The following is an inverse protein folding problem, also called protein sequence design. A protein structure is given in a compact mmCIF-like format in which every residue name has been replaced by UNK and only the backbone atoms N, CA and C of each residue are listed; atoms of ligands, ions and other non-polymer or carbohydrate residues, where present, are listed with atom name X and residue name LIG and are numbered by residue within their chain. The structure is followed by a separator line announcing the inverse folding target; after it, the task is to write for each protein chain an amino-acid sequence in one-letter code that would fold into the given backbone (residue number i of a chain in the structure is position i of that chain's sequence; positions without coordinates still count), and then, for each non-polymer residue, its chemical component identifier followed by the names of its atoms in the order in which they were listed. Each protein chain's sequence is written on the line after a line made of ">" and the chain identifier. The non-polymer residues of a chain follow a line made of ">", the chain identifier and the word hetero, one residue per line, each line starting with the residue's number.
data_IF_342757013086
#
_entry.id   IF_342757013086
#
_cell.length_a   1.000
_cell.length_b   1.000
_cell.length_c   1.000
_cell.angle_alpha   90.00
_cell.angle_beta   90.00
_cell.angle_gamma   90.00
#
_symmetry.space_group_name_H-M   'P 1'
#
loop_
_entity.id
_entity.type
_entity.pdbx_description
1 polymer ?
#
# COMPACT_ATOMS: atom_id res chain seq x y z
N UNK A 1 -24.48 32.28 -5.85
CA UNK A 1 -23.44 32.94 -6.66
C UNK A 1 -21.78 32.17 -6.41
N UNK A 2 -21.34 32.22 -8.15
CA UNK A 2 -20.27 31.52 -8.30
C UNK A 2 -19.78 30.51 -7.43
N UNK A 3 -19.32 28.99 -7.96
CA UNK A 3 -18.53 28.66 -9.10
C UNK A 3 -16.97 29.03 -8.94
N UNK A 4 -16.36 27.78 -9.22
CA UNK A 4 -15.17 27.14 -10.13
C UNK A 4 -14.05 26.80 -9.69
N UNK A 5 -13.56 25.70 -10.34
CA UNK A 5 -13.45 24.74 -11.32
C UNK A 5 -11.73 23.50 -11.45
N UNK A 6 -12.39 22.43 -11.40
CA UNK A 6 -11.71 21.39 -11.93
C UNK A 6 -9.68 21.83 -12.05
N UNK A 7 -9.13 20.59 -12.11
CA UNK A 7 -7.75 20.03 -12.17
C UNK A 7 -7.21 20.21 -12.99
N UNK A 8 -5.54 19.83 -13.06
CA UNK A 8 -4.55 20.30 -14.05
C UNK A 8 -3.71 18.26 -13.96
N UNK A 9 -3.76 17.62 -14.80
CA UNK A 9 -3.42 17.22 -16.16
C UNK A 9 -1.58 17.00 -16.02
N UNK A 10 -1.06 15.29 -15.41
CA UNK A 10 -0.31 15.65 -16.08
C UNK A 10 0.25 15.88 -17.58
N UNK A 11 1.17 16.01 -18.36
CA UNK A 11 1.46 15.83 -19.90
C UNK A 11 3.20 15.94 -19.69
N UNK A 12 3.76 15.04 -19.44
CA UNK A 12 4.68 14.77 -19.97
C UNK A 12 5.29 14.73 -21.86
N UNK A 13 5.66 15.44 -21.79
CA UNK A 13 5.85 16.01 -23.34
C UNK A 13 7.86 15.66 -23.84
N UNK A 14 8.31 14.29 -24.27
CA UNK A 14 9.14 13.84 -24.74
C UNK A 14 9.23 14.40 -26.19
N UNK A 15 10.96 15.34 -26.12
CA UNK A 15 11.30 15.89 -27.23
C UNK A 15 12.55 14.84 -27.52
N UNK A 16 12.69 14.00 -28.31
CA UNK A 16 14.04 13.57 -28.72
C UNK A 16 14.47 14.19 -29.97
N UNK A 17 15.10 15.02 -29.67
CA UNK A 17 15.41 15.81 -30.80
C UNK A 17 17.24 15.01 -31.13
N UNK A 18 17.08 13.72 -32.41
CA UNK A 18 17.87 13.49 -33.25
C UNK A 18 18.53 14.62 -34.23
N UNK A 19 19.24 15.39 -34.12
CA UNK A 19 20.47 15.86 -34.76
C UNK A 19 21.98 14.98 -35.48
N UNK A 20 21.46 14.82 -36.56
CA UNK A 20 23.17 13.83 -37.10
C UNK A 20 23.25 15.06 -37.67
N UNK A 21 24.36 15.60 -37.43
CA UNK A 21 25.25 16.57 -39.12
C UNK A 21 26.93 16.46 -38.66
N UNK A 22 27.41 15.72 -39.76
CA UNK A 22 28.72 15.53 -40.16
C UNK A 22 29.43 16.54 -40.80
N UNK A 23 30.50 16.36 -40.79
CA UNK A 23 31.98 17.19 -41.18
C UNK A 23 32.63 18.23 -40.62
N UNK A 24 33.64 18.36 -40.40
CA UNK A 24 34.39 19.54 -39.81
C UNK A 24 35.49 20.52 -41.03
N UNK A 25 34.98 21.64 -41.11
CA UNK A 25 35.25 23.11 -41.43
C UNK A 25 36.87 23.07 -40.70
N UNK A 26 37.84 23.78 -41.53
CA UNK A 26 39.30 24.10 -40.46
C UNK A 26 38.82 25.67 -39.90
N UNK A 27 37.79 26.02 -40.15
CA UNK A 27 38.24 27.63 -39.66
C UNK A 27 37.07 28.16 -38.87
N UNK A 28 36.68 27.46 -37.67
CA UNK A 28 35.87 28.23 -36.39
C UNK A 28 36.50 28.62 -35.13
N UNK A 29 36.19 30.17 -35.39
CA UNK A 29 36.69 30.40 -33.45
C UNK A 29 35.88 30.01 -32.66
N UNK A 30 36.53 29.57 -31.33
CA UNK A 30 36.41 29.07 -30.55
C UNK A 30 35.09 29.54 -29.73
N UNK A 31 33.69 28.37 -30.30
CA UNK A 31 32.42 28.90 -29.67
C UNK A 31 32.57 29.17 -28.10
N UNK A 32 32.06 30.16 -27.82
CA UNK A 32 31.63 30.63 -26.35
C UNK A 32 31.15 29.06 -25.41
N UNK A 33 31.08 28.94 -24.35
CA UNK A 33 30.99 27.59 -23.49
C UNK A 33 29.55 28.12 -23.30
N UNK A 34 28.49 27.27 -23.91
CA UNK A 34 27.15 27.71 -23.35
C UNK A 34 27.19 27.55 -21.76
N UNK A 35 26.03 28.16 -20.86
CA UNK A 35 25.76 28.07 -20.01
C UNK A 35 24.84 27.04 -19.22
N UNK A 36 25.87 26.26 -18.01
CA UNK A 36 25.08 25.00 -17.80
C UNK A 36 24.10 25.46 -16.63
N UNK A 37 22.85 24.94 -17.42
CA UNK A 37 21.66 24.74 -15.76
C UNK A 37 21.84 24.17 -14.91
N UNK A 38 22.45 24.57 -14.00
CA UNK A 38 21.87 23.48 -12.70
C UNK A 38 20.36 23.23 -12.43
N UNK A 39 20.14 22.43 -12.80
CA UNK A 39 18.60 21.53 -12.00
C UNK A 39 18.82 21.24 -10.46
N UNK A 40 18.57 22.22 -9.61
CA UNK A 40 18.43 22.21 -8.29
C UNK A 40 16.89 21.34 -8.04
N UNK A 41 17.02 20.13 -7.77
CA UNK A 41 15.67 19.40 -7.11
C UNK A 41 15.03 20.23 -5.77
N UNK A 42 13.44 20.47 -6.04
CA UNK A 42 12.86 21.09 -5.09
C UNK A 42 13.24 20.72 -3.45
N UNK A 43 13.22 21.12 -2.56
CA UNK A 43 13.68 20.95 -0.79
C UNK A 43 11.85 19.84 -1.16
N UNK A 44 12.02 18.19 -0.24
CA UNK A 44 10.93 17.64 0.42
C UNK A 44 10.31 18.23 1.25
N UNK A 45 9.02 18.16 0.52
CA UNK A 45 8.18 18.86 1.92
C UNK A 45 8.47 18.59 3.50
N UNK A 46 8.44 18.87 4.39
CA UNK A 46 8.71 18.90 5.94
C UNK A 46 7.62 17.64 6.30
N UNK A 47 8.13 16.44 7.07
CA UNK A 47 7.16 15.70 7.62
C UNK A 47 6.15 16.61 8.64
N UNK A 48 4.94 16.34 8.31
CA UNK A 48 4.08 16.76 9.39
C UNK A 48 4.29 16.20 10.64
N UNK A 49 4.09 17.69 11.73
CA UNK A 49 4.26 16.90 13.02
C UNK A 49 3.77 16.35 13.69
N UNK A 50 4.03 15.34 14.62
CA UNK A 50 3.51 14.17 15.13
C UNK A 50 1.95 15.04 16.33
N UNK A 51 1.10 13.79 15.92
CA UNK A 51 -0.38 14.33 16.98
C UNK A 51 0.19 13.98 18.38
N UNK A 52 -0.52 14.57 19.22
CA UNK A 52 -0.73 14.40 20.38
C UNK A 52 -0.94 12.61 20.92
N UNK A 53 -0.51 11.74 21.60
CA UNK A 53 -0.17 10.54 21.58
C UNK A 53 -1.96 9.94 21.66
N UNK A 54 -2.73 10.37 22.63
CA UNK A 54 -3.76 9.99 22.68
C UNK A 54 -5.01 10.14 21.35
N UNK A 55 -4.83 11.54 20.68
CA UNK A 55 -5.15 11.72 19.64
C UNK A 55 -4.45 10.82 18.47
N UNK A 56 -3.39 10.32 18.42
CA UNK A 56 -3.00 9.75 17.46
C UNK A 56 -2.86 8.19 17.78
N UNK A 57 -3.28 7.67 18.99
CA UNK A 57 -3.86 6.40 19.38
C UNK A 57 -5.12 6.38 19.11
N UNK A 58 -6.36 7.15 18.95
CA UNK A 58 -7.31 6.78 18.20
C UNK A 58 -7.74 6.47 16.97
N UNK A 59 -6.80 7.91 16.02
CA UNK A 59 -6.62 7.69 14.98
C UNK A 59 -6.27 6.45 13.99
N UNK A 60 -5.29 6.08 14.79
CA UNK A 60 -4.21 5.09 14.49
C UNK A 60 -5.67 3.76 14.50
N UNK A 61 -6.45 3.79 15.55
CA UNK A 61 -7.58 2.50 15.78
C UNK A 61 -8.61 2.90 15.04
N UNK A 62 -9.24 3.88 15.37
CA UNK A 62 -10.55 4.51 14.52
C UNK A 62 -10.47 4.59 13.46
N UNK A 63 -9.54 5.31 13.10
CA UNK A 63 -9.10 5.43 11.16
C UNK A 63 -8.21 4.30 10.54
N UNK A 64 -7.51 3.91 11.52
CA UNK A 64 -7.02 2.91 10.29
C UNK A 64 -7.19 1.14 11.10
N UNK A 65 -7.44 0.93 11.71
CA UNK A 65 -7.94 -0.54 12.32
C UNK A 65 -8.96 -0.64 11.35
N UNK A 66 -10.15 -0.13 12.59
CA UNK A 66 -11.58 -0.08 11.96
C UNK A 66 -12.20 0.23 10.59
N UNK A 67 -11.53 0.79 9.62
CA UNK A 67 -11.29 1.07 8.34
C UNK A 67 -11.02 -0.46 7.57
N UNK A 68 -9.66 -1.21 7.74
CA UNK A 68 -9.00 -2.41 7.37
C UNK A 68 -9.84 -3.59 7.80
N UNK A 69 -10.91 -3.88 9.19
CA UNK A 69 -11.69 -4.43 9.95
C UNK A 69 -12.68 -5.51 8.22
N UNK A 70 -13.21 -3.89 7.48
CA UNK A 70 -14.22 -4.08 6.36
C UNK A 70 -13.69 -4.60 5.14
N UNK A 71 -11.99 -4.34 5.30
CA UNK A 71 -11.34 -5.58 3.79
C UNK A 71 -10.96 -6.85 4.49
N UNK A 72 -10.91 -7.44 5.74
CA UNK A 72 -10.59 -8.65 6.32
C UNK A 72 -11.73 -9.28 6.43
N UNK A 73 -13.21 -8.65 6.46
CA UNK A 73 -14.12 -9.55 6.67
C UNK A 73 -15.00 -9.51 5.11
N UNK A 74 -14.64 -8.52 4.04
CA UNK A 74 -14.76 -8.89 2.80
C UNK A 74 -13.73 -9.77 2.16
N UNK A 75 -12.56 -10.21 2.38
CA UNK A 75 -11.82 -11.14 2.61
C UNK A 75 -12.03 -12.76 2.49
N UNK A 76 -12.74 -12.77 4.03
CA UNK A 76 -13.11 -13.91 5.12
C UNK A 76 -14.65 -14.19 4.18
N UNK A 77 -15.45 -13.33 3.21
CA UNK A 77 -16.87 -13.78 2.91
C UNK A 77 -15.99 -13.95 1.70
N UNK A 78 -15.32 -13.41 0.55
CA UNK A 78 -15.06 -14.30 -0.33
C UNK A 78 -14.44 -15.19 0.08
N UNK A 79 -13.21 -15.74 1.00
CA UNK A 79 -13.52 -17.62 1.24
C UNK A 79 -14.02 -18.23 1.43
N UNK A 80 -15.45 -17.61 2.15
CA UNK A 80 -16.81 -18.10 2.84
C UNK A 80 -16.99 -19.37 1.29
N UNK A 81 -16.79 -18.57 -0.19
CA UNK A 81 -17.13 -19.47 -1.23
C UNK A 81 -16.84 -20.43 -1.44
N UNK A 82 -15.08 -21.01 -1.09
CA UNK A 82 -14.77 -22.22 -0.90
C UNK A 82 -15.40 -23.38 -0.09
N UNK A 83 -15.41 -24.51 -0.60
CA UNK A 83 -16.18 -25.67 -0.30
C UNK A 83 -15.65 -26.26 1.02
N UNK A 84 -16.22 -26.30 2.11
CA UNK A 84 -15.97 -27.18 3.22
C UNK A 84 -14.55 -28.13 2.81
N UNK A 85 -13.57 -28.28 3.47
CA UNK A 85 -12.51 -29.15 3.39
C UNK A 85 -11.03 -28.03 2.23
N UNK A 86 -11.79 -27.07 1.42
CA UNK A 86 -11.14 -26.67 0.67
C UNK A 86 -10.60 -25.66 1.42
N UNK A 87 -8.98 -25.68 1.42
CA UNK A 87 -7.79 -24.47 2.01
C UNK A 87 -7.69 -23.39 0.64
N UNK A 88 -7.21 -22.55 1.58
CA UNK A 88 -6.36 -21.63 0.44
C UNK A 88 -4.94 -22.63 0.51
N UNK A 89 -4.52 -21.92 -1.06
CA UNK A 89 -3.03 -22.60 -1.11
C UNK A 89 -3.52 -24.22 -1.34
N UNK A 90 -4.31 -24.74 -1.90
CA UNK A 90 -5.26 -26.05 -2.37
C UNK A 90 -4.92 -26.36 -3.72
N UNK A 91 -3.92 -26.83 -3.58
CA UNK A 91 -3.69 -26.96 -5.97
C UNK A 91 -5.00 -27.34 -6.70
N UNK A 92 -6.49 -27.47 -5.60
CA UNK A 92 -7.83 -27.68 -6.58
C UNK A 92 -8.23 -26.31 -6.66
N UNK A 93 -7.65 -25.39 -5.89
CA UNK A 93 -8.08 -23.67 -6.21
C UNK A 93 -8.04 -23.23 -8.00
N UNK A 94 -6.71 -23.45 -8.24
CA UNK A 94 -6.34 -22.73 -9.88
C UNK A 94 -7.10 -23.41 -10.69
N UNK A 95 -7.14 -24.77 -10.64
CA UNK A 95 -8.25 -25.61 -11.41
C UNK A 95 -9.67 -25.15 -11.84
N UNK A 96 -10.50 -24.34 -10.47
CA UNK A 96 -11.88 -23.92 -10.69
C UNK A 96 -11.46 -22.49 -10.62
N UNK A 97 -12.17 -22.02 -12.11
CA UNK A 97 -12.63 -20.66 -12.31
C UNK A 97 -12.98 -19.86 -10.87
N UNK A 98 -13.94 -20.61 -10.07
CA UNK A 98 -15.04 -19.62 -9.42
C UNK A 98 -14.21 -19.95 -8.10
N UNK A 99 -13.32 -20.80 -7.83
CA UNK A 99 -12.60 -20.40 -6.39
C UNK A 99 -11.29 -20.05 -6.80
N UNK A 100 -10.63 -19.83 -7.89
CA UNK A 100 -9.56 -19.21 -8.34
C UNK A 100 -10.07 -17.50 -7.75
N UNK A 101 -11.07 -17.25 -8.67
CA UNK A 101 -12.13 -15.83 -8.67
C UNK A 101 -12.25 -15.47 -7.17
N UNK A 102 -12.94 -16.29 -6.16
CA UNK A 102 -12.87 -16.01 -4.74
C UNK A 102 -11.76 -15.38 -4.57
N UNK A 103 -10.53 -16.73 -4.62
CA UNK A 103 -9.19 -16.43 -3.89
C UNK A 103 -8.19 -15.31 -4.12
N UNK A 104 -8.56 -14.75 -5.85
CA UNK A 104 -8.30 -12.91 -6.17
C UNK A 104 -9.15 -12.31 -5.10
N UNK A 105 -10.22 -12.39 -5.24
CA UNK A 105 -10.86 -11.26 -4.25
C UNK A 105 -10.22 -11.00 -2.92
N UNK A 106 -10.45 -12.23 -2.22
CA UNK A 106 -9.84 -12.42 -0.84
C UNK A 106 -8.10 -11.66 -1.09
N UNK A 107 -7.71 -12.54 -1.99
CA UNK A 107 -6.19 -11.61 -1.77
C UNK A 107 -5.98 -10.42 -2.09
N UNK A 108 -6.64 -9.55 -2.79
CA UNK A 108 -6.75 -8.19 -3.17
C UNK A 108 -7.33 -7.22 -2.00
N UNK A 109 -8.50 -7.88 -1.35
CA UNK A 109 -8.85 -7.56 -0.17
C UNK A 109 -8.48 -7.38 1.08
N UNK A 110 -7.13 -8.44 1.06
CA UNK A 110 -6.70 -8.36 2.27
C UNK A 110 -5.26 -7.20 1.96
N UNK A 111 -4.44 -7.24 1.03
CA UNK A 111 -4.13 -6.45 0.60
C UNK A 111 -4.38 -4.96 0.60
N UNK A 112 -5.64 -4.48 0.30
CA UNK A 112 -6.18 -3.62 0.49
C UNK A 112 -6.24 -2.86 2.11
N UNK A 113 -7.23 -3.72 2.91
CA UNK A 113 -6.76 -3.74 3.87
C UNK A 113 -5.36 -3.46 4.96
N UNK A 114 -4.41 -3.72 4.48
CA UNK A 114 -3.04 -3.49 4.83
C UNK A 114 -2.23 -2.06 4.53
N UNK A 115 -3.04 -1.56 3.51
CA UNK A 115 -2.39 -0.22 3.06
C UNK A 115 -3.69 0.59 3.21
N UNK A 116 -4.70 0.17 4.11
CA UNK A 116 -5.43 1.13 4.37
C UNK A 116 -5.11 1.26 5.93
N UNK A 117 -4.36 0.23 6.69
CA UNK A 117 -3.85 0.28 8.35
C UNK A 117 -2.55 0.98 8.34
N UNK A 118 -2.08 0.51 7.33
CA UNK A 118 -0.23 1.42 7.28
C UNK A 118 -1.03 3.13 6.83
N UNK A 119 -1.56 3.28 5.99
CA UNK A 119 -2.03 5.09 5.69
C UNK A 119 -2.58 5.51 7.13
N UNK A 120 -3.14 4.71 7.82
CA UNK A 120 -4.05 5.18 9.06
C UNK A 120 -3.17 5.02 10.23
N UNK A 121 -1.79 4.37 10.52
CA UNK A 121 -1.04 4.76 11.82
C UNK A 121 -0.71 5.99 11.34
N UNK A 122 -1.10 6.74 12.95
CA UNK A 122 -0.08 8.29 13.05
C UNK A 122 1.05 8.68 13.45
N UNK A 123 1.73 9.50 13.06
CA UNK A 123 2.65 9.97 13.61
C UNK A 123 2.01 10.38 15.40
N UNK A 124 3.27 9.65 15.95
CA UNK A 124 3.12 9.97 17.61
C UNK A 124 1.87 9.00 18.37
N UNK A 125 1.52 8.14 17.65
CA UNK A 125 1.12 6.53 18.19
C UNK A 125 2.24 6.42 19.31
N UNK A 126 1.76 5.44 20.30
CA UNK A 126 2.48 4.86 21.21
C UNK A 126 3.28 3.91 20.83
N UNK A 127 4.90 3.76 20.85
CA UNK A 127 4.90 2.69 20.02
C UNK A 127 4.84 1.07 20.19
N UNK A 128 4.34 1.17 20.94
CA UNK A 128 3.83 -0.56 21.25
C UNK A 128 2.39 -1.00 20.48
N UNK A 129 1.89 -0.01 20.16
CA UNK A 129 0.38 0.17 19.07
C UNK A 129 0.67 0.28 17.81
N UNK A 130 2.27 0.88 17.75
CA UNK A 130 2.15 1.39 16.41
C UNK A 130 3.09 0.19 15.40
N UNK A 131 3.88 -0.57 16.46
CA UNK A 131 4.81 -1.49 16.29
C UNK A 131 3.39 -2.86 15.90
N UNK A 132 2.75 -2.92 16.71
CA UNK A 132 1.30 -4.01 16.62
C UNK A 132 0.81 -3.84 15.30
N UNK A 133 0.53 -2.45 14.71
CA UNK A 133 -0.05 -1.82 13.72
C UNK A 133 0.91 -2.68 12.72
N UNK A 134 1.93 -1.97 12.38
CA UNK A 134 3.13 -2.31 11.55
C UNK A 134 3.14 -3.49 11.39
N UNK A 135 3.03 -5.06 12.25
CA UNK A 135 2.89 -6.08 11.80
C UNK A 135 1.83 -6.70 11.41
N UNK A 136 0.70 -6.18 11.66
CA UNK A 136 -0.30 -6.87 11.60
C UNK A 136 -0.53 -6.31 9.85
N UNK A 137 0.40 -4.91 9.58
CA UNK A 137 -0.27 -4.32 8.20
C UNK A 137 0.88 -5.37 7.18
N UNK A 138 1.76 -5.90 7.66
CA UNK A 138 3.16 -6.52 6.82
C UNK A 138 2.45 -8.66 6.93
N UNK A 139 1.57 -8.58 7.93
CA UNK A 139 0.45 -9.82 7.87
C UNK A 139 -0.70 -10.20 6.82
N UNK A 140 -0.81 -9.09 7.06
CA UNK A 140 -2.19 -8.41 6.04
C UNK A 140 -1.57 -8.32 4.46
N UNK A 141 -0.48 -7.88 4.12
CA UNK A 141 0.31 -8.03 2.85
C UNK A 141 0.42 -9.65 2.12
N UNK A 142 1.19 -10.04 3.38
CA UNK A 142 2.09 -11.66 3.00
C UNK A 142 0.88 -12.48 2.83
N UNK A 143 -0.15 -12.49 3.58
CA UNK A 143 -1.67 -13.34 3.00
C UNK A 143 -2.19 -13.15 2.14
N UNK A 144 -2.43 -11.54 1.67
CA UNK A 144 -2.72 -11.40 0.41
C UNK A 144 -1.99 -11.99 -0.80
N UNK A 145 -0.70 -11.79 -0.79
CA UNK A 145 0.12 -12.06 -1.72
C UNK A 145 0.49 -13.69 -1.73
N UNK A 146 0.36 -14.34 -0.56
CA UNK A 146 0.74 -15.79 -0.62
C UNK A 146 -0.73 -16.29 -0.91
N UNK A 147 -2.36 -15.86 -0.63
CA UNK A 147 -3.08 -16.59 -1.55
C UNK A 147 -3.56 -16.12 -2.83
N UNK A 148 -2.59 -14.53 -3.48
CA UNK A 148 -2.65 -14.55 -5.00
C UNK A 148 -1.92 -15.16 -5.55
N UNK A 149 -0.57 -16.14 -5.11
CA UNK A 149 0.25 -16.75 -5.79
C UNK A 149 -0.08 -18.23 -5.50
N UNK A 150 -0.97 -18.40 -4.73
CA UNK A 150 -1.55 -19.90 -4.37
C UNK A 150 -0.40 -20.37 -3.83
N UNK A 151 0.07 -20.07 -3.02
CA UNK A 151 1.49 -20.42 -1.82
C UNK A 151 0.81 -21.33 -1.40
N UNK A 152 1.54 -23.44 -1.75
CA UNK A 152 0.90 -24.35 -1.06
C UNK A 152 1.35 -24.22 0.91
N UNK A 153 2.53 -23.18 0.75
CA UNK A 153 2.91 -23.54 2.20
C UNK A 153 2.33 -22.56 3.59
N UNK A 154 1.22 -21.69 2.68
CA UNK A 154 0.52 -21.00 3.70
C UNK A 154 0.00 -22.07 4.95
N UNK A 155 -0.51 -22.94 4.75
CA UNK A 155 -1.47 -23.17 5.66
C UNK A 155 -2.14 -22.96 6.84
N UNK A 156 -1.49 -22.92 8.27
CA UNK A 156 -2.72 -22.25 9.20
C UNK A 156 -2.14 -20.92 9.27
N UNK A 157 -1.42 -20.28 8.13
CA UNK A 157 -0.93 -18.44 8.39
C UNK A 157 -2.19 -17.84 8.57
N UNK A 158 -3.40 -18.27 8.24
CA UNK A 158 -4.82 -17.69 9.35
C UNK A 158 -5.17 -17.40 10.28
N UNK A 159 -4.31 -18.44 11.44
CA UNK A 159 -4.23 -18.56 12.34
C UNK A 159 -3.39 -17.43 13.19
N UNK A 160 -2.41 -17.33 12.74
CA UNK A 160 -1.34 -16.48 12.68
C UNK A 160 -1.72 -15.03 12.96
N UNK A 161 -2.40 -14.57 11.93
CA UNK A 161 -2.93 -13.49 11.63
C UNK A 161 -4.23 -13.16 12.20
N UNK A 162 -5.14 -14.09 12.97
CA UNK A 162 -5.69 -13.89 13.99
C UNK A 162 -5.09 -13.60 15.03
N UNK A 163 -4.47 -13.81 16.02
CA UNK A 163 -3.38 -13.59 17.10
C UNK A 163 -3.24 -12.14 16.62
N UNK A 164 -2.25 -12.07 15.73
CA UNK A 164 -1.96 -10.62 15.53
C UNK A 164 -3.21 -9.69 15.96
N UNK A 165 -4.10 -9.52 14.99
CA UNK A 165 -5.44 -8.85 14.81
C UNK A 165 -6.17 -8.46 16.63
N UNK A 166 -6.32 -9.51 16.69
CA UNK A 166 -6.72 -9.80 18.87
C UNK A 166 -5.38 -9.09 19.19
N UNK A 167 -4.41 -9.06 18.82
CA UNK A 167 -3.31 -7.63 19.72
C UNK A 167 -3.80 -6.89 19.74
N UNK A 168 -3.56 -6.08 18.00
CA UNK A 168 -3.88 -5.08 18.27
C UNK A 168 -5.22 -4.51 18.38
N UNK A 169 -6.49 -5.22 18.67
CA UNK A 169 -7.78 -4.69 18.92
C UNK A 169 -7.54 -5.00 20.47
N UNK A 170 -6.66 -5.54 21.02
CA UNK A 170 -6.24 -5.20 22.70
C UNK A 170 -5.64 -4.14 22.92
N UNK A 171 -4.96 -3.62 22.06
CA UNK A 171 -3.72 -2.46 22.29
C UNK A 171 -4.51 -1.23 22.34
N UNK A 172 -6.12 -1.02 21.03
CA UNK A 172 -6.50 -0.48 20.66
C UNK A 172 -7.40 0.08 21.80
N UNK A 173 -8.31 -1.32 22.55
CA UNK A 173 -8.97 -1.00 23.84
C UNK A 173 -8.30 -0.23 24.31
N UNK A 174 -7.03 -0.12 24.79
CA UNK A 174 -6.23 -0.34 26.11
C UNK A 174 -6.08 1.31 26.07
N UNK A 175 -5.51 1.85 24.72
CA UNK A 175 -4.57 3.26 24.22
C UNK A 175 -5.91 3.97 23.51
N UNK A 176 -6.91 3.89 23.27
CA UNK A 176 -7.87 4.35 22.03
C UNK A 176 -9.35 3.79 23.20
N UNK A 177 -9.76 4.00 24.06
CA UNK A 177 -11.08 3.34 24.70
C UNK A 177 -11.85 4.40 24.37
#
# INVERSE_FOLDING_TARGET
>A
MAAAVLGAVLAAVATAAIAVQSRPDPTATPAAHAPVTVTVPAPKPAAPSPLPTEQANRQTCDQGLTPAEKYIDEAEAALATLPSGVKVGDLAIPSNPAWYAAAQRAAAAYRHASDVLNAGIAPGTTPMLAEAAATDVKELRLLGEAIRTNDTMIGNAGEVANASAKTIATLCNRFAP
#
